data_IF_714258745953
#
_entry.id   IF_714258745953
#
_cell.length_a   1.000
_cell.length_b   1.000
_cell.length_c   1.000
_cell.angle_alpha   90.00
_cell.angle_beta   90.00
_cell.angle_gamma   90.00
#
_symmetry.space_group_name_H-M   'P 1'
#
loop_
_entity.id
_entity.type
_entity.pdbx_description
1 polymer ?
#
# COMPACT_ATOMS: atom_id res chain seq x y z
N UNK A 1 25.19 9.07 59.07
CA UNK A 1 26.34 8.61 58.51
C UNK A 1 26.02 8.25 57.50
N UNK A 2 26.19 8.66 55.94
CA UNK A 2 27.71 8.97 55.33
C UNK A 2 28.61 8.04 54.52
N UNK A 3 28.37 7.94 53.39
CA UNK A 3 28.49 7.20 52.15
C UNK A 3 28.84 6.07 52.18
N UNK A 4 28.47 5.04 50.53
CA UNK A 4 29.75 5.21 49.76
C UNK A 4 29.15 5.48 48.20
N UNK A 5 29.33 6.46 47.24
CA UNK A 5 29.73 6.31 46.02
C UNK A 5 30.51 5.79 45.47
N UNK A 6 30.30 5.12 45.04
CA UNK A 6 31.87 4.24 44.06
C UNK A 6 31.87 3.47 43.06
N UNK A 7 30.18 3.52 42.27
CA UNK A 7 30.12 2.99 40.96
C UNK A 7 29.86 3.72 39.87
N UNK A 8 29.53 5.03 39.50
CA UNK A 8 29.44 6.41 39.04
C UNK A 8 30.33 6.65 38.58
N UNK A 9 31.79 6.76 38.98
CA UNK A 9 33.09 7.25 38.31
C UNK A 9 34.18 6.67 37.14
N UNK A 10 33.39 5.23 37.05
CA UNK A 10 34.70 4.99 35.81
C UNK A 10 34.13 4.40 34.82
N UNK A 11 32.51 5.31 34.78
CA UNK A 11 32.13 5.17 33.14
C UNK A 11 32.74 6.48 32.00
N UNK A 12 33.00 7.47 32.68
CA UNK A 12 33.27 8.90 32.37
C UNK A 12 34.79 8.95 32.24
N UNK A 13 35.73 8.30 32.07
CA UNK A 13 36.90 8.18 31.78
C UNK A 13 37.50 7.93 30.63
N UNK A 14 37.04 7.41 29.62
CA UNK A 14 36.96 6.80 28.57
C UNK A 14 37.08 7.52 27.04
N UNK A 15 36.14 8.73 27.66
CA UNK A 15 35.33 9.71 26.28
C UNK A 15 36.43 10.79 25.90
N UNK A 16 37.89 11.40 26.86
CA UNK A 16 38.68 12.06 26.64
C UNK A 16 39.89 11.93 26.37
N UNK A 17 40.53 10.79 25.99
CA UNK A 17 42.02 10.40 25.39
C UNK A 17 41.74 10.21 23.75
N UNK A 18 41.55 10.78 23.23
CA UNK A 18 42.61 10.91 21.93
C UNK A 18 42.04 12.19 21.10
N UNK A 19 42.24 12.79 21.04
CA UNK A 19 42.39 14.62 20.25
C UNK A 19 43.19 15.20 20.28
N UNK A 20 44.36 15.18 19.88
CA UNK A 20 45.82 15.50 19.59
C UNK A 20 46.22 14.46 18.26
N UNK A 21 46.42 14.62 17.16
CA UNK A 21 46.86 15.02 16.07
C UNK A 21 46.50 15.66 15.18
N UNK A 22 46.53 16.70 14.10
CA UNK A 22 46.33 17.58 12.74
C UNK A 22 47.74 17.50 12.49
N UNK A 23 47.47 17.10 11.79
CA UNK A 23 48.89 17.37 10.58
C UNK A 23 49.96 16.40 10.28
N UNK A 24 49.82 15.38 9.71
CA UNK A 24 50.44 14.91 8.32
C UNK A 24 50.01 13.79 7.78
N UNK A 25 49.89 14.17 6.42
CA UNK A 25 49.44 13.08 5.22
C UNK A 25 48.39 13.34 4.20
N UNK A 26 48.68 14.72 3.53
CA UNK A 26 47.83 14.60 2.32
C UNK A 26 48.97 13.85 1.33
N UNK A 27 48.36 12.89 0.99
CA UNK A 27 49.13 11.78 -0.33
C UNK A 27 48.19 10.35 -0.41
N UNK A 28 47.82 10.91 -2.02
CA UNK A 28 46.65 9.52 -2.31
C UNK A 28 45.97 8.77 -1.56
N UNK A 29 44.84 8.76 -1.61
CA UNK A 29 43.61 8.00 -2.10
C UNK A 29 42.32 8.36 -2.86
N UNK A 30 42.90 8.79 -4.07
CA UNK A 30 41.83 8.91 -5.20
C UNK A 30 41.73 7.24 -6.10
N UNK A 31 40.15 6.96 -6.25
CA UNK A 31 40.17 6.06 -6.99
C UNK A 31 40.15 4.25 -6.32
N UNK A 32 39.39 4.19 -5.43
CA UNK A 32 38.49 3.13 -5.29
C UNK A 32 37.40 3.18 -4.82
N UNK A 33 36.64 3.94 -4.83
CA UNK A 33 35.32 3.84 -4.33
C UNK A 33 34.38 4.58 -5.74
N UNK A 34 34.41 3.62 -6.59
CA UNK A 34 33.24 4.38 -7.92
C UNK A 34 31.95 2.95 -8.51
N UNK A 35 32.75 1.86 -7.83
CA UNK A 35 31.37 0.86 -8.44
C UNK A 35 30.88 0.08 -7.31
N UNK A 36 31.43 -0.16 -6.38
CA UNK A 36 30.52 -0.65 -4.93
C UNK A 36 29.29 0.59 -4.52
N UNK A 37 29.83 2.00 -4.47
CA UNK A 37 28.88 2.89 -3.88
C UNK A 37 27.64 2.95 -5.01
N UNK A 38 28.10 3.28 -6.00
CA UNK A 38 27.44 3.27 -7.73
C UNK A 38 26.41 2.01 -7.65
N UNK A 39 26.65 0.92 -6.91
CA UNK A 39 25.77 -0.04 -6.86
C UNK A 39 25.12 -0.17 -5.99
N UNK A 40 24.89 0.59 -4.81
CA UNK A 40 24.51 0.44 -3.69
C UNK A 40 23.26 1.74 -3.88
N UNK A 41 23.41 3.13 -4.09
CA UNK A 41 23.00 4.20 -5.12
C UNK A 41 21.52 3.47 -5.59
N UNK A 42 22.03 2.44 -6.73
CA UNK A 42 20.83 1.77 -7.69
C UNK A 42 20.17 0.72 -6.96
N UNK A 43 20.89 -0.15 -5.95
CA UNK A 43 19.27 -0.35 -5.39
C UNK A 43 19.09 0.32 -4.30
N UNK A 44 19.34 1.18 -3.88
CA UNK A 44 18.50 2.35 -3.10
C UNK A 44 17.57 3.34 -3.65
N UNK A 45 17.91 3.39 -5.14
CA UNK A 45 17.25 4.00 -5.93
C UNK A 45 16.05 3.22 -6.29
N UNK A 46 16.39 2.35 -6.63
CA UNK A 46 15.33 1.07 -6.92
C UNK A 46 14.35 0.73 -5.76
N UNK A 47 15.35 0.85 -4.83
CA UNK A 47 14.16 0.63 -3.80
C UNK A 47 13.30 1.75 -3.48
N UNK A 48 13.66 3.05 -3.38
CA UNK A 48 13.38 4.16 -3.59
C UNK A 48 11.93 3.67 -4.59
N UNK A 49 12.03 3.29 -6.00
CA UNK A 49 11.03 3.22 -7.23
C UNK A 49 9.88 2.33 -6.54
N UNK A 50 9.87 1.55 -5.57
CA UNK A 50 9.03 0.76 -4.87
C UNK A 50 7.87 1.18 -3.80
N UNK A 51 8.00 2.61 -3.57
CA UNK A 51 6.92 3.24 -2.46
C UNK A 51 5.78 3.92 -2.66
N UNK A 52 5.66 4.23 -4.26
CA UNK A 52 4.48 5.01 -4.47
C UNK A 52 3.21 4.39 -5.43
N UNK A 53 3.24 2.56 -5.19
CA UNK A 53 1.90 2.01 -5.62
C UNK A 53 1.66 0.90 -4.70
N UNK A 54 1.61 1.34 -3.34
CA UNK A 54 0.91 0.36 -2.01
C UNK A 54 -0.43 0.03 -2.68
N UNK A 55 -1.14 -1.27 -2.69
CA UNK A 55 -2.60 -1.23 -2.76
C UNK A 55 -3.51 -0.92 -1.29
N UNK A 56 -4.10 -0.10 -1.43
CA UNK A 56 -5.20 0.47 -0.75
C UNK A 56 -5.18 -0.45 0.72
N UNK A 57 -4.35 -0.44 1.55
CA UNK A 57 -5.16 -1.47 2.77
C UNK A 57 -5.55 -1.17 3.50
N UNK A 58 -6.94 -1.41 3.87
CA UNK A 58 -7.67 -1.20 4.85
C UNK A 58 -8.22 -2.18 5.87
N UNK A 59 -7.38 -1.71 7.11
CA UNK A 59 -7.52 -2.27 8.44
C UNK A 59 -8.51 -1.61 9.60
N UNK A 60 -8.26 -2.39 10.79
CA UNK A 60 -8.77 -1.41 11.77
C UNK A 60 -7.95 -0.02 12.00
N UNK A 61 -8.64 1.24 12.39
CA UNK A 61 -8.33 1.87 12.75
C UNK A 61 -6.81 2.50 13.53
N UNK A 62 -6.86 0.93 14.69
CA UNK A 62 -5.96 1.13 15.66
C UNK A 62 -4.63 0.73 15.10
N UNK A 63 -4.29 0.20 14.13
CA UNK A 63 -3.58 -0.65 13.70
C UNK A 63 -2.76 -0.30 12.80
N UNK A 64 -2.86 1.26 12.37
CA UNK A 64 -2.39 2.10 11.81
C UNK A 64 -1.63 2.95 12.78
N UNK A 65 -0.49 3.80 12.65
CA UNK A 65 -0.12 5.32 12.96
C UNK A 65 -1.17 6.35 13.11
N UNK A 66 -1.08 6.95 14.62
CA UNK A 66 -2.87 7.98 14.86
C UNK A 66 -2.57 8.82 13.44
N UNK A 67 -1.48 9.64 12.91
CA UNK A 67 -1.13 10.47 11.78
C UNK A 67 -1.84 10.13 10.52
N UNK A 68 -1.77 8.53 10.20
CA UNK A 68 -1.77 7.75 8.99
C UNK A 68 -3.34 7.75 8.56
N UNK A 69 -4.36 7.05 10.04
CA UNK A 69 -5.33 6.61 10.79
C UNK A 69 -6.17 7.94 10.46
N UNK A 70 -5.70 9.74 11.04
CA UNK A 70 -6.77 10.56 10.53
C UNK A 70 -6.40 11.36 9.35
N UNK A 71 -5.53 11.19 8.63
CA UNK A 71 -5.30 11.27 7.22
C UNK A 71 -6.17 10.27 6.24
N UNK A 72 -6.75 9.22 6.99
CA UNK A 72 -7.97 8.60 6.05
C UNK A 72 -8.69 8.99 6.36
N UNK A 73 -9.33 9.22 7.79
CA UNK A 73 -10.56 9.88 8.06
C UNK A 73 -11.04 11.35 7.49
N UNK A 74 -9.65 12.61 7.58
CA UNK A 74 -9.93 13.36 7.04
C UNK A 74 -10.42 13.49 5.68
N UNK A 75 -9.76 12.65 4.41
CA UNK A 75 -10.14 12.35 3.09
C UNK A 75 -11.69 11.80 3.11
N UNK A 76 -12.19 10.95 4.05
CA UNK A 76 -13.52 10.73 4.08
C UNK A 76 -14.65 11.89 4.45
N UNK A 77 -13.73 12.38 5.48
CA UNK A 77 -14.89 13.76 5.70
C UNK A 77 -15.26 15.13 4.75
N UNK A 78 -14.01 14.88 4.80
CA UNK A 78 -14.20 16.33 3.20
C UNK A 78 -14.64 15.28 1.87
N UNK A 79 -14.62 14.23 1.83
CA UNK A 79 -15.86 13.90 0.53
C UNK A 79 -16.66 14.10 1.08
N UNK A 80 -16.77 13.45 2.06
CA UNK A 80 -18.51 13.28 2.35
C UNK A 80 -19.51 14.61 2.41
N UNK A 81 -18.51 15.97 2.89
CA UNK A 81 -18.85 17.40 3.05
C UNK A 81 -19.09 17.85 1.79
N UNK A 82 -18.24 17.25 0.95
CA UNK A 82 -18.11 17.65 -0.22
C UNK A 82 -17.05 18.71 -0.09
N UNK A 83 -16.41 19.31 0.29
CA UNK A 83 -14.88 20.23 0.29
C UNK A 83 -14.23 19.61 -0.33
N UNK A 84 -14.65 19.82 -1.53
CA UNK A 84 -13.27 19.52 -3.18
C UNK A 84 -12.31 19.97 -3.09
N UNK A 85 -12.01 20.96 -3.11
CA UNK A 85 -10.76 22.05 -2.85
C UNK A 85 -10.08 21.79 -1.94
N UNK A 86 -10.46 21.38 -0.96
CA UNK A 86 -9.80 21.04 0.54
C UNK A 86 -9.52 20.29 0.52
N UNK A 87 -10.40 18.81 -0.31
CA UNK A 87 -10.02 17.60 -0.43
C UNK A 87 -8.65 17.47 -1.32
N UNK A 88 -8.55 17.86 -2.50
CA UNK A 88 -7.51 18.37 -3.43
C UNK A 88 -6.64 18.48 -3.37
N UNK A 89 -6.62 19.66 -2.60
CA UNK A 89 -4.96 20.13 -1.48
C UNK A 89 -4.64 19.34 -1.00
N UNK A 90 -5.28 18.68 0.12
CA UNK A 90 -5.13 17.64 1.32
C UNK A 90 -4.18 16.69 0.44
N UNK A 91 -4.76 15.80 -0.20
CA UNK A 91 -4.69 14.43 -1.49
C UNK A 91 -2.92 15.08 -1.74
N UNK A 92 -2.67 16.11 -2.19
CA UNK A 92 -1.69 16.87 -3.24
C UNK A 92 0.03 16.39 -1.98
N UNK A 93 -0.83 16.75 -0.74
CA UNK A 93 0.31 16.56 0.44
C UNK A 93 0.87 15.45 1.31
N UNK A 94 -0.31 15.36 1.88
CA UNK A 94 -0.59 13.36 2.30
C UNK A 94 -0.86 12.31 1.58
N UNK A 95 -1.30 12.04 0.30
CA UNK A 95 -1.59 11.00 -0.35
C UNK A 95 -2.75 10.10 -0.24
N UNK A 96 -2.51 8.66 -0.54
CA UNK A 96 -3.98 8.42 0.17
C UNK A 96 -5.05 8.20 -0.53
N UNK A 97 -4.65 8.92 -2.19
CA UNK A 97 -5.96 8.63 -3.19
C UNK A 97 -6.70 7.76 -3.76
N UNK A 98 -6.36 6.50 -3.04
CA UNK A 98 -6.91 5.28 -3.59
C UNK A 98 -7.44 4.42 -1.96
N UNK A 99 -7.03 5.58 -1.28
CA UNK A 99 -7.77 4.72 0.31
C UNK A 99 -9.02 4.92 0.86
N UNK A 100 -9.38 4.55 1.70
CA UNK A 100 -10.89 4.38 2.04
C UNK A 100 -10.48 4.93 3.60
N UNK A 101 -12.12 5.69 4.17
CA UNK A 101 -12.23 5.19 5.67
C UNK A 101 -11.68 3.94 6.29
N UNK A 102 -11.53 3.83 7.27
CA UNK A 102 -11.03 2.77 7.95
C UNK A 102 -12.01 2.01 8.97
N UNK A 103 -11.89 1.16 8.61
CA UNK A 103 -13.15 0.69 10.26
C UNK A 103 -12.78 1.03 11.39
N UNK A 104 -13.87 0.94 12.31
CA UNK A 104 -13.52 1.04 13.67
C UNK A 104 -14.10 -0.64 14.93
N UNK A 105 -13.32 -1.54 15.19
CA UNK A 105 -13.74 -2.72 15.18
C UNK A 105 -14.89 -2.56 16.49
N UNK A 106 -15.14 -2.34 17.16
CA UNK A 106 -16.06 -1.75 18.36
C UNK A 106 -17.58 -1.46 17.50
N UNK A 107 -17.26 -0.48 16.60
CA UNK A 107 -18.71 0.52 15.86
C UNK A 107 -20.01 -0.78 15.04
N UNK A 108 -20.80 -1.08 15.32
CA UNK A 108 -21.72 -2.15 14.20
C UNK A 108 -22.17 -1.89 13.15
N UNK A 109 -21.78 -0.53 12.61
CA UNK A 109 -21.42 -0.33 11.30
C UNK A 109 -20.55 0.34 10.58
N UNK A 110 -19.87 0.11 11.11
CA UNK A 110 -18.41 0.84 10.75
C UNK A 110 -17.80 -0.23 10.07
N UNK A 111 -18.36 -1.39 9.06
CA UNK A 111 -17.87 -1.55 7.88
C UNK A 111 -17.60 -0.67 6.92
N UNK A 112 -16.18 -0.43 6.68
CA UNK A 112 -15.98 0.58 5.57
C UNK A 112 -16.72 0.39 4.39
N UNK A 113 -17.43 1.61 4.24
CA UNK A 113 -17.85 1.45 2.66
C UNK A 113 -17.08 1.40 1.26
N UNK A 114 -15.83 1.66 1.60
CA UNK A 114 -14.41 1.68 0.98
C UNK A 114 -14.60 2.35 -0.52
N UNK A 115 -14.94 4.13 0.23
CA UNK A 115 -15.24 4.82 -0.55
C UNK A 115 -14.00 5.41 -0.69
N UNK A 116 -13.29 5.41 -1.87
CA UNK A 116 -12.16 6.39 -2.52
C UNK A 116 -12.69 7.85 -2.47
N UNK A 117 -11.52 8.54 -2.73
CA UNK A 117 -11.89 9.80 -3.00
C UNK A 117 -12.51 10.28 -4.15
N UNK A 118 -12.71 8.77 -5.16
CA UNK A 118 -13.21 9.03 -6.86
C UNK A 118 -14.51 8.42 -6.36
N UNK A 119 -14.87 8.18 -5.32
CA UNK A 119 -16.24 7.09 -5.08
C UNK A 119 -17.01 8.37 -4.52
N UNK A 120 -16.53 9.43 -3.37
CA UNK A 120 -16.96 10.41 -3.01
C UNK A 120 -17.15 11.10 -4.22
N UNK A 121 -16.25 11.45 -4.49
CA UNK A 121 -16.61 12.75 -6.06
C UNK A 121 -17.72 12.40 -7.02
N UNK A 122 -18.26 10.84 -6.79
CA UNK A 122 -18.84 10.34 -8.00
C UNK A 122 -20.32 10.43 -7.06
N UNK A 123 -20.21 10.14 -5.97
CA UNK A 123 -21.37 10.04 -5.14
C UNK A 123 -21.95 11.64 -4.78
N UNK A 124 -20.84 12.44 -4.61
CA UNK A 124 -21.45 14.39 -3.94
C UNK A 124 -21.56 15.05 -5.79
N UNK A 125 -21.45 14.28 -6.40
CA UNK A 125 -21.81 15.29 -8.28
C UNK A 125 -20.92 16.18 -8.08
N UNK A 126 -19.26 15.83 -7.69
CA UNK A 126 -18.19 16.67 -8.07
C UNK A 126 -18.33 17.39 -9.65
N UNK A 127 -17.56 18.75 -9.83
CA UNK A 127 -17.28 19.26 -10.72
C UNK A 127 -16.36 18.57 -11.72
N UNK A 128 -16.40 18.44 -13.11
CA UNK A 128 -15.24 17.72 -13.74
C UNK A 128 -14.18 17.81 -13.25
N UNK A 129 -13.44 19.28 -13.13
CA UNK A 129 -12.05 19.62 -12.80
C UNK A 129 -11.65 18.43 -11.32
N UNK A 130 -12.19 18.29 -10.79
CA UNK A 130 -12.12 17.50 -9.20
C UNK A 130 -12.05 16.03 -10.17
N UNK A 131 -12.37 15.13 -10.60
CA UNK A 131 -12.27 14.08 -11.35
C UNK A 131 -10.87 14.22 -12.19
N UNK A 132 -10.67 15.21 -12.75
CA UNK A 132 -9.39 15.22 -13.76
C UNK A 132 -8.18 15.09 -12.41
N UNK A 133 -8.05 16.26 -11.53
CA UNK A 133 -7.00 15.92 -10.57
C UNK A 133 -7.19 14.62 -9.84
N UNK A 134 -8.14 14.26 -9.54
CA UNK A 134 -7.95 12.71 -8.56
C UNK A 134 -7.05 11.62 -9.51
N UNK A 135 -8.00 11.94 -10.83
CA UNK A 135 -7.01 10.87 -11.73
C UNK A 135 -5.61 11.28 -11.93
N UNK A 136 -5.20 12.29 -12.29
CA UNK A 136 -3.81 12.93 -12.39
C UNK A 136 -3.08 11.92 -11.33
N UNK A 137 -3.49 12.26 -10.07
CA UNK A 137 -3.10 12.14 -8.48
C UNK A 137 -2.90 10.39 -8.18
N UNK A 138 -3.43 10.07 -9.63
CA UNK A 138 -3.30 8.27 -9.33
C UNK A 138 -4.86 8.05 -9.15
N UNK A 139 -5.71 8.52 -9.05
CA UNK A 139 -7.16 7.63 -8.79
C UNK A 139 -7.23 6.27 -9.42
N UNK A 140 -7.64 5.36 -8.98
CA UNK A 140 -8.19 3.90 -9.51
C UNK A 140 -9.63 4.11 -9.95
N UNK A 141 -9.83 3.62 -10.96
CA UNK A 141 -11.07 3.41 -11.60
C UNK A 141 -11.93 2.50 -11.21
N UNK A 142 -11.18 1.05 -11.32
CA UNK A 142 -11.54 0.04 -10.89
C UNK A 142 -12.12 -0.44 -9.84
N UNK A 143 -11.54 0.34 -8.51
CA UNK A 143 -11.68 -0.10 -7.37
C UNK A 143 -13.36 0.13 -7.40
N UNK A 144 -13.72 -0.77 -6.51
CA UNK A 144 -14.91 -1.05 -5.55
C UNK A 144 -14.97 -0.85 -4.61
N UNK A 145 -16.37 -0.16 -3.98
CA UNK A 145 -16.28 -0.12 -2.87
C UNK A 145 -17.43 -1.74 -2.14
N UNK A 146 -17.75 -1.40 -0.88
CA UNK A 146 -18.20 -2.84 -0.39
C UNK A 146 -19.52 -3.66 -0.65
N UNK A 147 -20.08 -2.70 -1.56
CA UNK A 147 -21.35 -3.24 -2.33
C UNK A 147 -21.02 -3.77 -4.03
N UNK A 148 -20.03 -3.39 -4.55
CA UNK A 148 -19.28 -3.78 -5.64
C UNK A 148 -19.14 -2.67 -6.61
N UNK A 149 -19.69 -1.85 -6.28
CA UNK A 149 -19.60 -0.45 -7.47
C UNK A 149 -18.51 -0.03 -7.40
N UNK A 150 -18.27 0.35 -8.22
CA UNK A 150 -16.95 1.21 -8.97
C UNK A 150 -17.70 2.76 -9.00
N UNK A 151 -16.39 3.63 -9.36
CA UNK A 151 -16.76 5.18 -9.07
C UNK A 151 -17.54 5.27 -10.35
N UNK A 152 -17.20 4.73 -11.39
CA UNK A 152 -18.45 4.79 -12.89
C UNK A 152 -20.06 4.61 -12.47
N UNK A 153 -20.17 3.31 -11.76
CA UNK A 153 -21.59 2.66 -11.57
C UNK A 153 -22.07 3.47 -10.76
N UNK A 154 -21.75 4.85 -9.58
CA UNK A 154 -22.09 5.22 -8.57
C UNK A 154 -22.34 6.40 -9.53
N UNK A 155 -21.67 6.84 -10.55
CA UNK A 155 -21.97 8.34 -11.24
C UNK A 155 -22.54 8.11 -12.27
N UNK A 156 -22.66 7.30 -13.10
CA UNK A 156 -23.99 6.40 -13.90
C UNK A 156 -25.33 6.38 -13.09
N UNK A 157 -25.64 5.79 -11.94
CA UNK A 157 -26.88 6.15 -11.00
C UNK A 157 -27.00 7.61 -10.21
N UNK A 158 -26.40 7.99 -10.24
CA UNK A 158 -26.53 9.72 -10.23
C UNK A 158 -26.82 10.49 -10.99
N UNK A 159 -26.50 9.99 -12.42
CA UNK A 159 -27.02 10.66 -13.41
C UNK A 159 -25.90 11.66 -13.90
N UNK A 160 -24.56 11.78 -13.48
CA UNK A 160 -23.59 12.61 -13.78
C UNK A 160 -23.49 12.67 -15.41
N UNK A 161 -22.64 14.08 -15.72
CA UNK A 161 -22.45 14.29 -17.31
C UNK A 161 -21.88 13.18 -18.01
N UNK A 162 -22.09 13.31 -19.27
CA UNK A 162 -21.75 12.35 -20.49
C UNK A 162 -20.19 12.41 -19.98
N UNK A 163 -19.59 13.73 -20.48
CA UNK A 163 -18.18 13.67 -20.10
C UNK A 163 -17.15 12.68 -19.22
N UNK A 164 -17.90 13.47 -17.67
CA UNK A 164 -17.45 12.67 -16.62
C UNK A 164 -17.03 11.10 -16.66
N UNK A 165 -18.50 11.06 -17.25
CA UNK A 165 -18.78 9.35 -17.10
C UNK A 165 -17.56 8.46 -18.44
N UNK A 166 -17.27 9.01 -19.20
CA UNK A 166 -16.01 8.59 -19.83
C UNK A 166 -15.04 9.26 -18.93
N UNK A 167 -14.58 9.62 -18.97
CA UNK A 167 -13.63 10.70 -18.11
C UNK A 167 -13.27 9.33 -16.61
N UNK A 168 -13.91 8.93 -15.99
CA UNK A 168 -14.09 7.89 -14.86
C UNK A 168 -14.15 6.59 -15.16
N UNK A 169 -14.53 6.44 -16.65
CA UNK A 169 -14.74 4.59 -17.59
C UNK A 169 -13.25 4.00 -17.37
N UNK A 170 -14.07 3.04 -16.25
CA UNK A 170 -13.00 1.35 -16.43
C UNK A 170 -12.27 1.30 -17.68
N UNK A 171 -11.08 1.14 -17.06
CA UNK A 171 -10.29 0.39 -18.36
C UNK A 171 -10.63 -0.99 -19.09
N UNK A 172 -10.44 -0.32 -20.76
CA UNK A 172 -10.78 -1.82 -21.33
C UNK A 172 -9.84 -3.12 -21.30
N UNK A 173 -8.67 -2.86 -20.66
CA UNK A 173 -7.74 -4.24 -20.18
C UNK A 173 -8.41 -4.63 -18.90
N UNK A 174 -9.34 -4.00 -17.83
CA UNK A 174 -10.25 -4.67 -16.85
C UNK A 174 -11.49 -5.03 -17.42
N UNK A 175 -11.97 -4.35 -18.66
CA UNK A 175 -12.85 -5.32 -18.92
C UNK A 175 -13.12 -6.36 -19.92
N UNK A 176 -12.21 -6.28 -21.02
CA UNK A 176 -11.67 -7.48 -21.76
C UNK A 176 -11.95 -8.99 -20.80
N UNK A 177 -11.19 -8.67 -19.43
CA UNK A 177 -10.58 -10.07 -18.72
C UNK A 177 -11.34 -9.97 -17.23
N UNK A 178 -12.70 -9.15 -17.46
CA UNK A 178 -13.49 -9.35 -16.44
C UNK A 178 -13.90 -10.50 -15.24
N UNK A 179 -14.25 -11.65 -16.46
CA UNK A 179 -14.57 -12.84 -16.26
C UNK A 179 -13.19 -13.51 -15.20
N UNK A 180 -11.75 -13.22 -16.48
CA UNK A 180 -10.81 -14.10 -15.76
C UNK A 180 -10.11 -13.74 -14.41
N UNK A 181 -10.28 -12.17 -14.65
CA UNK A 181 -9.95 -11.07 -13.10
C UNK A 181 -11.10 -11.87 -11.96
N UNK A 182 -12.16 -11.92 -12.17
CA UNK A 182 -12.99 -12.49 -11.07
C UNK A 182 -12.80 -13.57 -10.31
N UNK A 183 -12.33 -14.84 -11.40
CA UNK A 183 -11.65 -16.02 -10.84
C UNK A 183 -10.42 -16.19 -10.74
N UNK A 184 -9.93 -15.30 -11.13
CA UNK A 184 -8.08 -15.03 -10.34
C UNK A 184 -7.91 -14.42 -9.09
N UNK A 185 -9.28 -13.78 -8.67
CA UNK A 185 -9.16 -13.08 -7.63
C UNK A 185 -9.37 -14.20 -6.78
N UNK A 186 -10.95 -14.99 -6.68
CA UNK A 186 -11.05 -16.03 -5.80
C UNK A 186 -10.17 -16.90 -5.41
N UNK A 187 -8.95 -16.87 -6.31
CA UNK A 187 -8.02 -17.75 -6.03
C UNK A 187 -7.00 -17.53 -5.50
N UNK A 188 -6.61 -15.85 -5.49
CA UNK A 188 -5.54 -15.20 -4.91
C UNK A 188 -6.32 -15.17 -3.54
N UNK A 189 -7.16 -14.92 -2.96
CA UNK A 189 -7.85 -14.73 -2.07
C UNK A 189 -8.14 -16.06 -0.91
N UNK A 190 -7.81 -17.40 -2.00
CA UNK A 190 -7.80 -18.57 -1.27
C UNK A 190 -6.31 -18.85 -1.07
N UNK A 191 -5.64 -18.53 -1.64
CA UNK A 191 -4.13 -18.48 -1.38
C UNK A 191 -3.53 -17.49 0.06
N UNK A 192 -4.13 -16.19 -0.27
CA UNK A 192 -3.99 -15.25 0.96
C UNK A 192 -4.79 -15.64 2.27
N UNK A 193 -6.05 -16.48 2.24
CA UNK A 193 -6.44 -16.69 3.34
C UNK A 193 -5.71 -17.85 4.15
N UNK A 194 -5.62 -19.23 3.48
CA UNK A 194 -4.82 -20.20 3.15
C UNK A 194 -3.28 -20.13 3.90
N UNK A 195 -2.90 -18.79 4.18
CA UNK A 195 -1.69 -18.40 5.00
C UNK A 195 -1.74 -17.88 6.35
N UNK A 196 -2.78 -16.74 5.96
CA UNK A 196 -2.90 -15.44 7.25
C UNK A 196 -4.69 -14.99 7.43
N UNK A 197 -5.62 -16.41 7.27
CA UNK A 197 -7.03 -15.93 7.45
C UNK A 197 -7.31 -15.19 9.41
N UNK A 198 -6.43 -15.91 9.67
CA UNK A 198 -6.33 -15.00 11.38
C UNK A 198 -6.21 -13.92 11.13
N UNK A 199 -5.40 -13.70 10.65
CA UNK A 199 -4.75 -11.73 10.74
C UNK A 199 -5.52 -11.20 9.84
N UNK A 200 -6.27 -11.64 8.75
CA UNK A 200 -6.60 -10.79 7.95
C UNK A 200 -7.92 -10.79 9.22
N UNK A 201 -8.62 -11.71 9.44
CA UNK A 201 -9.75 -11.32 10.29
C UNK A 201 -9.67 -10.53 11.61
N UNK A 202 -8.94 -10.38 12.21
CA UNK A 202 -8.57 -10.19 13.26
C UNK A 202 -7.98 -8.58 13.50
N UNK A 203 -7.56 -8.53 11.85
CA UNK A 203 -7.50 -7.12 11.38
C UNK A 203 -8.33 -6.10 11.25
N UNK A 204 -9.28 -6.99 10.64
CA UNK A 204 -10.34 -6.67 9.75
C UNK A 204 -10.24 -6.26 8.35
N UNK A 205 -9.33 -6.54 7.71
CA UNK A 205 -8.33 -6.60 6.83
C UNK A 205 -9.25 -7.13 5.37
N UNK A 206 -9.73 -5.92 4.48
CA UNK A 206 -10.13 -6.53 3.25
C UNK A 206 -9.24 -7.14 2.52
N UNK A 207 -10.01 -7.90 1.62
CA UNK A 207 -9.11 -8.80 1.06
C UNK A 207 -8.41 -7.94 -0.71
N UNK A 208 -7.79 -8.07 -1.54
CA UNK A 208 -6.67 -7.30 -2.29
C UNK A 208 -7.67 -7.81 -3.77
N UNK A 209 -8.31 -6.43 -4.54
CA UNK A 209 -9.03 -6.52 -5.84
C UNK A 209 -8.11 -6.62 -6.41
N UNK A 210 -8.23 -7.48 -7.61
CA UNK A 210 -7.19 -7.61 -8.90
C UNK A 210 -7.62 -7.10 -9.88
N UNK A 211 -8.64 -6.50 -9.92
CA UNK A 211 -8.91 -5.32 -11.21
C UNK A 211 -7.57 -4.50 -11.39
N UNK A 212 -7.28 -4.01 -9.94
CA UNK A 212 -5.75 -2.81 -9.64
C UNK A 212 -4.84 -3.58 -10.08
N UNK A 213 -4.15 -4.67 -10.28
CA UNK A 213 -3.34 -5.41 -10.82
C UNK A 213 -3.13 -4.74 -12.62
N UNK A 214 -4.62 -4.76 -13.15
CA UNK A 214 -4.96 -4.88 -14.48
C UNK A 214 -4.78 -3.43 -14.50
N UNK A 215 -5.14 -2.31 -13.84
CA UNK A 215 -5.39 -1.20 -14.05
C UNK A 215 -4.08 -0.08 -13.90
N UNK A 216 -3.11 -0.40 -13.05
CA UNK A 216 -2.10 -0.17 -12.49
C UNK A 216 -1.09 -0.29 -12.17
N UNK A 217 -1.04 -2.18 -12.52
CA UNK A 217 0.15 -2.41 -12.19
C UNK A 217 0.70 -3.45 -10.92
N UNK A 218 1.85 -4.02 -10.97
CA UNK A 218 2.16 -4.82 -9.70
C UNK A 218 1.71 -4.13 -8.71
N UNK A 219 1.10 -4.97 -7.93
CA UNK A 219 1.70 -3.92 -6.01
C UNK A 219 1.75 -5.26 -5.37
N UNK A 220 1.93 -4.84 -4.00
CA UNK A 220 2.08 -5.52 -2.44
C UNK A 220 0.93 -5.35 -1.77
N UNK A 221 0.67 -6.76 -0.94
CA UNK A 221 -0.26 -6.11 0.13
C UNK A 221 0.46 -6.48 0.89
N UNK A 222 0.50 -5.82 2.12
CA UNK A 222 0.87 -5.98 3.31
C UNK A 222 -0.24 -6.43 4.12
N UNK A 223 0.66 -7.30 4.80
CA UNK A 223 -0.78 -7.89 6.01
C UNK A 223 0.13 -7.60 7.29
N UNK A 224 -0.60 -7.03 8.52
CA UNK A 224 0.33 -6.62 10.00
C UNK A 224 0.47 -7.40 10.19
N UNK A 225 0.76 -7.13 11.15
CA UNK A 225 1.66 -8.87 11.89
C UNK A 225 2.43 -9.64 11.47
N UNK A 226 2.14 -9.51 10.26
CA UNK A 226 2.94 -11.13 9.12
C UNK A 226 4.18 -10.38 8.74
N UNK A 227 4.87 -9.00 9.28
CA UNK A 227 6.47 -8.32 8.77
C UNK A 227 6.60 -8.69 7.52
N UNK A 228 5.30 -8.57 6.65
CA UNK A 228 5.71 -8.72 5.03
C UNK A 228 4.12 -9.28 4.74
N UNK A 229 3.97 -9.64 3.20
CA UNK A 229 3.02 -9.91 2.93
C UNK A 229 2.67 -10.44 1.43
N UNK A 230 2.05 -10.01 0.44
CA UNK A 230 1.86 -10.54 -0.89
C UNK A 230 2.39 -9.38 -1.96
N UNK A 231 3.65 -9.90 -2.71
CA UNK A 231 3.91 -9.44 -4.03
C UNK A 231 2.77 -9.74 -5.18
N UNK A 232 2.24 -9.06 -5.51
CA UNK A 232 1.08 -9.66 -6.98
C UNK A 232 1.69 -9.14 -8.16
N UNK A 233 1.86 -9.85 -9.31
CA UNK A 233 1.89 -9.39 -10.60
C UNK A 233 1.26 -10.52 -11.81
N UNK A 234 1.38 -9.49 -12.89
CA UNK A 234 0.93 -10.57 -14.29
C UNK A 234 1.89 -11.28 -14.30
N UNK A 235 1.70 -12.27 -14.85
CA UNK A 235 2.47 -13.42 -15.39
C UNK A 235 1.88 -14.27 -16.27
N UNK A 236 2.38 -14.54 -17.40
CA UNK A 236 1.56 -15.00 -18.88
C UNK A 236 0.18 -14.65 -19.40
N UNK A 237 -0.79 -15.55 -18.65
CA UNK A 237 -2.14 -14.98 -18.94
C UNK A 237 -2.71 -15.16 -17.23
N UNK A 238 -1.97 -15.26 -16.34
CA UNK A 238 -2.08 -15.18 -15.11
C UNK A 238 -1.56 -14.08 -14.34
N UNK A 239 -1.64 -14.80 -13.06
CA UNK A 239 -0.60 -13.66 -12.27
C UNK A 239 0.59 -14.82 -11.37
N UNK A 240 1.34 -14.31 -11.19
CA UNK A 240 2.24 -14.52 -10.01
C UNK A 240 2.08 -14.11 -8.25
N UNK A 241 2.23 -14.67 -7.62
CA UNK A 241 1.84 -14.38 -6.24
C UNK A 241 3.15 -14.69 -5.19
N UNK A 242 3.88 -14.19 -5.17
CA UNK A 242 5.02 -14.13 -3.83
C UNK A 242 4.73 -13.47 -2.87
N UNK A 243 4.76 -14.47 -1.52
CA UNK A 243 4.62 -14.34 -0.24
C UNK A 243 5.98 -14.66 0.51
N UNK A 244 5.92 -13.63 1.47
CA UNK A 244 6.95 -13.69 2.36
C UNK A 244 6.81 -13.38 4.41
N UNK A 245 6.96 -14.25 5.13
CA UNK A 245 7.22 -13.24 6.11
C UNK A 245 8.14 -13.44 7.03
N UNK A 246 9.01 -11.73 7.57
CA UNK A 246 10.43 -11.57 7.98
C UNK A 246 10.47 -12.87 9.35
N UNK A 247 9.56 -13.23 10.42
CA UNK A 247 9.43 -13.77 11.34
C UNK A 247 10.98 -14.65 11.79
N UNK A 248 11.34 -14.78 13.25
CA UNK A 248 12.24 -16.00 13.11
C UNK A 248 11.09 -17.13 13.03
N UNK A 249 11.86 -18.40 12.19
CA UNK A 249 11.17 -19.32 11.12
C UNK A 249 10.34 -19.25 10.26
N UNK A 250 10.40 -17.71 9.65
CA UNK A 250 10.34 -17.22 8.29
C UNK A 250 9.49 -17.92 7.01
N UNK A 251 8.65 -17.82 6.31
CA UNK A 251 8.88 -18.92 5.18
C UNK A 251 7.89 -17.77 3.96
N UNK A 252 8.93 -18.42 2.83
CA UNK A 252 8.08 -17.86 1.42
C UNK A 252 7.68 -19.13 0.71
N UNK A 253 6.99 -18.53 -0.52
CA UNK A 253 5.94 -18.67 -1.48
C UNK A 253 5.20 -18.51 -2.15
N UNK A 254 5.80 -19.19 -3.26
CA UNK A 254 5.14 -18.44 -4.84
C UNK A 254 4.08 -19.46 -5.35
N UNK A 255 3.84 -18.32 -5.77
CA UNK A 255 2.22 -19.70 -6.84
C UNK A 255 1.84 -18.60 -7.88
N UNK A 256 1.77 -19.39 -8.50
CA UNK A 256 1.19 -19.20 -9.83
C UNK A 256 -0.36 -19.45 -10.06
N UNK A 257 -1.46 -18.31 -10.59
CA UNK A 257 -2.44 -18.47 -10.92
C UNK A 257 -2.83 -18.60 -11.79
N UNK A 258 -3.12 -18.97 -12.81
CA UNK A 258 -3.77 -19.01 -14.30
C UNK A 258 -5.13 -18.67 -14.55
N UNK A 259 -4.92 -18.14 -15.99
CA UNK A 259 -6.39 -17.49 -16.27
C UNK A 259 -8.09 -18.02 -15.36
N UNK A 260 -8.10 -20.02 -15.76
CA UNK A 260 -8.93 -20.09 -14.93
C UNK A 260 -9.41 -20.45 -13.75
N UNK A 261 -8.17 -19.66 -12.95
CA UNK A 261 -8.06 -20.08 -11.33
C UNK A 261 -7.14 -20.82 -10.69
N UNK A 262 -6.49 -21.76 -11.73
CA UNK A 262 -5.87 -23.43 -11.38
C UNK A 262 -4.84 -22.58 -10.34
N UNK A 263 -4.19 -22.67 -9.29
CA UNK A 263 -3.28 -22.55 -8.43
C UNK A 263 -2.09 -23.71 -8.39
N UNK A 264 -1.00 -23.17 -8.44
CA UNK A 264 -0.03 -23.81 -8.87
C UNK A 264 1.21 -23.07 -7.99
N UNK A 265 1.84 -24.13 -6.61
CA UNK A 265 2.90 -23.64 -5.94
C UNK A 265 3.98 -24.23 -6.90
N UNK A 266 4.79 -23.44 -7.22
CA UNK A 266 6.07 -23.02 -7.92
C UNK A 266 7.41 -23.54 -6.74
N UNK A 267 7.09 -22.62 -6.00
CA UNK A 267 8.75 -22.97 -4.75
C UNK A 267 8.11 -22.54 -3.04
N UNK A 268 8.98 -23.57 -2.56
CA UNK A 268 8.98 -22.71 -1.23
C UNK A 268 10.38 -22.36 -0.55
N UNK A 269 10.32 -21.30 -0.10
CA UNK A 269 11.84 -21.40 0.85
C UNK A 269 11.95 -20.93 2.21
N UNK A 270 12.52 -20.83 2.73
CA UNK A 270 12.75 -20.80 4.42
C UNK A 270 13.64 -19.40 4.02
N UNK A 271 13.55 -18.32 5.04
CA UNK A 271 14.20 -16.94 5.04
C UNK A 271 15.26 -17.53 6.23
N UNK A 272 16.56 -17.05 6.22
CA UNK A 272 17.91 -17.81 6.68
C UNK A 272 17.64 -17.48 8.36
#
# INVERSE_FOLDING_TARGET
MVRSKSSIQRVLTWLKKTCCCRRLCCRNNKEVTSSKERSLTREIDDLKVFIHFSYPVNIYKHLFHEEDAECKQKVDELGENRNWDELVSYLKTAGGINSSRLPIEDEPNSLASLYTPLHHAAAGKAPKHVFEDLLKMGASKCLKTSKGDTAFEIALTNSLDEDILRLIEVPESVKQNGESIAIMEQSLHTVILDRVERLIQNNGQQLPQLAFLYEKGPFHYSVPMMYGGFNVKKYNDGIKVHSFCRVVGGSEKDHVIDRNGNITLVATGYPF
#
